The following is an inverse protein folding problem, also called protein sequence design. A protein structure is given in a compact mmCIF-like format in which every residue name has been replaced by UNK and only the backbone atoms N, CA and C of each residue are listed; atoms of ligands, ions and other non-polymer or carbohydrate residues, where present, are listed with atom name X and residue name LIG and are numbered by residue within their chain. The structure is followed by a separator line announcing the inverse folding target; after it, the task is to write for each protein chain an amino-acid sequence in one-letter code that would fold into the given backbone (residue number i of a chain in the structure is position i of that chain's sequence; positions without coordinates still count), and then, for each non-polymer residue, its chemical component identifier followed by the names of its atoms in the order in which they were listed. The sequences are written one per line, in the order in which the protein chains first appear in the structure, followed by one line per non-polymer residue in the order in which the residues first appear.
data_IF_257705326144
#
_entry.id   IF_257705326144
#
_cell.length_a   1.000
_cell.length_b   1.000
_cell.length_c   1.000
_cell.angle_alpha   90.00
_cell.angle_beta   90.00
_cell.angle_gamma   90.00
#
_symmetry.space_group_name_H-M   'P 1'
#
loop_
_entity.id
_entity.type
_entity.pdbx_description
1 polymer ?
#
# COMPACT_ATOMS: atom_id res chain seq x y z
N UNK A 1 81.28 29.27 -3.43
CA UNK A 1 80.61 27.92 -3.92
C UNK A 1 79.00 27.51 -3.18
N UNK A 2 78.94 28.61 -2.33
CA UNK A 2 77.48 27.84 -1.76
C UNK A 2 77.10 29.21 -2.74
N UNK A 3 77.11 30.96 -2.66
CA UNK A 3 76.74 31.92 -3.46
C UNK A 3 76.63 31.73 -5.07
N UNK A 4 77.53 31.39 -5.35
CA UNK A 4 77.54 30.59 -7.07
C UNK A 4 76.46 29.54 -7.12
N UNK A 5 76.46 28.66 -6.74
CA UNK A 5 74.96 27.72 -6.57
C UNK A 5 73.77 28.35 -6.70
N UNK A 6 73.65 29.20 -5.85
CA UNK A 6 72.42 30.33 -5.35
C UNK A 6 71.73 30.94 -6.34
N UNK A 7 73.39 31.49 -7.25
CA UNK A 7 73.14 32.11 -8.45
C UNK A 7 72.84 31.48 -9.42
N UNK A 8 73.59 30.22 -9.70
CA UNK A 8 72.91 29.16 -10.63
C UNK A 8 71.51 28.76 -10.57
N UNK A 9 70.93 28.63 -9.34
CA UNK A 9 69.69 28.48 -9.11
C UNK A 9 68.74 29.19 -9.44
N UNK A 10 68.84 30.45 -9.17
CA UNK A 10 68.28 31.96 -9.70
C UNK A 10 67.88 31.99 -10.83
N UNK A 11 68.96 31.68 -12.09
CA UNK A 11 69.02 31.63 -13.02
C UNK A 11 68.30 30.17 -13.77
N UNK A 12 68.04 29.27 -13.11
CA UNK A 12 67.31 28.38 -13.38
C UNK A 12 66.18 28.31 -14.26
N UNK A 13 65.94 28.29 -15.66
CA UNK A 13 65.01 28.27 -16.00
C UNK A 13 63.34 27.88 -15.93
N UNK A 14 62.42 28.24 -15.91
CA UNK A 14 61.40 27.67 -15.04
C UNK A 14 60.73 26.47 -15.30
N UNK A 15 61.29 26.27 -16.84
CA UNK A 15 61.75 24.74 -17.04
C UNK A 15 62.21 23.99 -16.21
N UNK A 16 63.26 23.90 -15.61
CA UNK A 16 63.95 23.07 -14.75
C UNK A 16 63.16 22.50 -13.15
N UNK A 17 62.20 24.11 -13.07
CA UNK A 17 61.27 24.03 -12.08
C UNK A 17 60.45 22.99 -12.23
N UNK A 18 59.73 23.03 -13.49
CA UNK A 18 58.84 22.06 -14.44
C UNK A 18 59.67 20.69 -14.15
N UNK A 19 60.68 20.10 -14.77
CA UNK A 19 61.60 19.11 -14.58
C UNK A 19 61.12 18.68 -13.38
N UNK A 20 61.60 19.39 -11.86
CA UNK A 20 61.78 19.04 -10.71
C UNK A 20 60.57 18.80 -10.24
N UNK A 21 59.22 19.75 -10.94
CA UNK A 21 58.05 18.77 -9.97
C UNK A 21 57.23 17.80 -11.08
N UNK A 22 57.79 17.51 -12.28
CA UNK A 22 57.64 16.33 -13.16
C UNK A 22 58.50 15.08 -12.23
N UNK A 23 59.43 15.00 -11.81
CA UNK A 23 60.71 14.44 -11.30
C UNK A 23 59.23 13.84 -9.96
N UNK A 24 59.00 14.69 -9.23
CA UNK A 24 58.43 14.17 -7.46
C UNK A 24 56.74 13.76 -8.59
N UNK A 25 56.38 14.26 -9.52
CA UNK A 25 54.93 13.51 -9.91
C UNK A 25 55.48 11.95 -10.47
N UNK A 26 56.94 11.88 -11.45
CA UNK A 26 56.94 10.74 -11.59
C UNK A 26 57.13 9.58 -10.29
N UNK A 27 57.84 9.77 -9.18
CA UNK A 27 58.04 9.57 -7.94
C UNK A 27 56.79 9.14 -7.43
N UNK A 28 55.99 9.74 -7.78
CA UNK A 28 55.00 9.79 -7.25
C UNK A 28 54.11 8.62 -8.26
N UNK A 29 54.46 7.83 -9.43
CA UNK A 29 53.69 6.76 -10.22
C UNK A 29 53.69 5.85 -9.38
N UNK A 30 54.24 5.08 -9.12
CA UNK A 30 53.82 3.85 -8.02
C UNK A 30 52.58 4.36 -6.83
N UNK A 31 52.18 5.18 -6.25
CA UNK A 31 51.28 5.60 -5.60
C UNK A 31 50.27 5.73 -7.03
N UNK A 32 50.32 6.56 -7.59
CA UNK A 32 49.47 6.32 -8.63
C UNK A 32 48.82 4.95 -9.54
N UNK A 33 49.32 3.90 -9.96
CA UNK A 33 49.31 2.70 -9.78
C UNK A 33 48.26 1.96 -9.11
N UNK A 34 48.95 2.00 -7.86
CA UNK A 34 48.23 1.39 -7.43
C UNK A 34 46.18 2.16 -6.80
N UNK A 35 46.70 3.64 -6.86
CA UNK A 35 45.40 4.39 -6.66
C UNK A 35 44.43 3.90 -8.18
N UNK A 36 44.96 3.46 -8.76
CA UNK A 36 44.36 3.59 -10.19
C UNK A 36 43.51 1.97 -10.36
N UNK A 37 44.39 0.76 -9.97
CA UNK A 37 43.78 -0.24 -8.93
C UNK A 37 42.88 -0.10 -8.00
N UNK A 38 43.02 0.18 -7.05
CA UNK A 38 41.91 0.43 -6.07
C UNK A 38 40.82 1.27 -6.36
N UNK A 39 40.60 2.05 -7.50
CA UNK A 39 39.25 2.61 -8.24
C UNK A 39 39.14 1.67 -9.45
N UNK A 40 39.60 0.84 -9.84
CA UNK A 40 39.31 -0.32 -10.92
C UNK A 40 38.53 -1.71 -10.03
N UNK A 41 39.25 -1.97 -9.16
CA UNK A 41 38.13 -2.59 -8.23
C UNK A 41 36.61 -1.74 -7.22
N UNK A 42 36.44 -0.87 -6.76
CA UNK A 42 36.03 0.03 -5.92
C UNK A 42 34.81 0.25 -7.23
N UNK A 43 34.81 0.35 -8.89
CA UNK A 43 34.28 0.38 -10.17
C UNK A 43 33.66 -0.99 -10.32
N UNK A 44 34.53 -1.74 -10.56
CA UNK A 44 33.79 -3.75 -10.56
C UNK A 44 32.86 -3.70 -9.54
N UNK A 45 33.36 -3.64 -8.14
CA UNK A 45 32.23 -3.64 -6.77
C UNK A 45 30.66 -2.90 -7.34
N UNK A 46 31.40 -1.35 -7.80
CA UNK A 46 29.79 -0.67 -7.68
C UNK A 46 28.93 -1.24 -8.81
N UNK A 47 29.59 -2.08 -10.24
CA UNK A 47 28.87 -2.76 -10.89
C UNK A 47 28.20 -3.22 -10.64
N UNK A 48 28.78 -4.55 -10.08
CA UNK A 48 28.30 -5.65 -9.34
C UNK A 48 26.85 -5.01 -8.73
N UNK A 49 27.33 -4.03 -7.91
CA UNK A 49 25.82 -4.08 -6.76
C UNK A 49 24.91 -3.68 -7.69
N UNK A 50 25.06 -2.93 -8.86
CA UNK A 50 24.07 -1.98 -9.94
C UNK A 50 23.11 -2.58 -10.41
N UNK A 51 24.41 -3.84 -11.10
CA UNK A 51 23.36 -5.18 -11.30
C UNK A 51 22.33 -5.64 -10.80
N UNK A 52 23.24 -6.72 -9.40
CA UNK A 52 22.25 -6.92 -8.72
C UNK A 52 20.58 -5.86 -8.00
N UNK A 53 21.42 -4.91 -8.15
CA UNK A 53 19.70 -3.59 -7.46
C UNK A 53 19.00 -3.93 -8.80
N UNK A 54 19.37 -3.64 -9.77
CA UNK A 54 18.63 -3.89 -11.31
C UNK A 54 17.66 -4.74 -11.69
N UNK A 55 18.26 -6.17 -10.75
CA UNK A 55 17.64 -7.38 -11.54
C UNK A 55 16.36 -7.26 -9.65
N UNK A 56 16.83 -6.89 -8.81
CA UNK A 56 16.18 -6.96 -7.44
C UNK A 56 15.09 -6.37 -8.01
N UNK A 57 14.94 -5.19 -8.65
CA UNK A 57 14.11 -4.18 -9.21
C UNK A 57 13.30 -4.60 -10.29
N UNK A 58 13.35 -5.77 -11.05
CA UNK A 58 12.97 -6.45 -12.58
C UNK A 58 11.81 -7.19 -11.52
N UNK A 59 12.31 -7.99 -10.62
CA UNK A 59 12.09 -8.89 -9.89
C UNK A 59 10.94 -8.79 -9.05
N UNK A 60 11.06 -7.64 -8.35
CA UNK A 60 9.88 -6.87 -7.96
C UNK A 60 8.88 -6.35 -8.54
N UNK A 61 8.99 -5.72 -9.95
CA UNK A 61 7.98 -5.43 -10.84
C UNK A 61 7.52 -6.30 -11.56
N UNK A 62 8.16 -7.33 -11.63
CA UNK A 62 7.01 -8.67 -12.22
C UNK A 62 6.78 -9.25 -11.62
N UNK A 63 6.78 -9.28 -9.67
CA UNK A 63 6.21 -9.57 -8.44
C UNK A 63 4.61 -9.09 -8.67
N UNK A 64 4.82 -7.65 -8.98
CA UNK A 64 3.82 -6.45 -8.89
C UNK A 64 2.80 -6.50 -9.34
N UNK A 65 3.24 -6.67 -10.85
CA UNK A 65 2.89 -6.65 -12.10
C UNK A 65 1.72 -8.01 -11.76
N UNK A 66 2.42 -9.37 -11.82
CA UNK A 66 1.21 -10.75 -11.52
C UNK A 66 0.51 -10.59 -9.91
N UNK A 67 1.22 -9.92 -9.03
CA UNK A 67 -0.23 -9.41 -7.75
C UNK A 67 -1.28 -8.70 -8.57
N UNK A 68 -1.13 -7.91 -9.37
CA UNK A 68 -2.00 -6.80 -9.99
C UNK A 68 -2.88 -7.44 -10.43
N UNK A 69 -2.24 -8.39 -11.19
CA UNK A 69 -3.42 -9.53 -12.34
C UNK A 69 -3.87 -10.51 -12.02
N UNK A 70 -3.67 -11.24 -10.62
CA UNK A 70 -4.39 -11.96 -9.70
C UNK A 70 -5.40 -11.44 -8.88
N UNK A 71 -5.11 -9.99 -8.31
CA UNK A 71 -6.40 -9.62 -7.64
C UNK A 71 -7.58 -8.75 -8.68
N UNK A 72 -7.15 -8.51 -9.79
CA UNK A 72 -8.20 -7.63 -11.28
C UNK A 72 -8.45 -9.03 -11.56
N UNK A 73 -8.29 -9.65 -11.38
CA UNK A 73 -9.04 -11.48 -12.37
C UNK A 73 -10.26 -11.69 -10.86
N UNK A 74 -9.50 -11.69 -9.61
CA UNK A 74 -10.30 -11.45 -8.50
C UNK A 74 -11.57 -10.80 -8.24
N UNK A 75 -11.13 -9.60 -9.04
CA UNK A 75 -12.28 -8.49 -8.45
C UNK A 75 -13.34 -9.34 -9.89
N UNK A 76 -13.07 -9.14 -11.38
CA UNK A 76 -13.63 -9.60 -12.05
C UNK A 76 -14.62 -10.71 -12.07
N UNK A 77 -14.26 -11.82 -11.23
CA UNK A 77 -14.93 -12.40 -10.89
C UNK A 77 -15.75 -12.59 -9.85
N UNK A 78 -15.58 -11.90 -9.16
CA UNK A 78 -16.57 -11.52 -7.95
C UNK A 78 -17.66 -10.68 -8.25
N UNK A 79 -17.23 -9.74 -9.49
CA UNK A 79 -18.44 -8.52 -10.10
C UNK A 79 -19.28 -9.94 -11.11
N UNK A 80 -18.78 -11.11 -11.38
CA UNK A 80 -19.56 -11.74 -12.27
C UNK A 80 -20.59 -12.27 -11.41
N UNK A 81 -20.82 -12.45 -10.36
CA UNK A 81 -21.00 -13.12 -9.24
C UNK A 81 -22.33 -12.55 -8.67
N UNK A 82 -22.13 -11.21 -8.84
CA UNK A 82 -23.25 -10.29 -7.79
C UNK A 82 -24.14 -10.07 -9.60
N UNK A 83 -23.49 -9.45 -10.41
CA UNK A 83 -24.19 -9.37 -11.86
C UNK A 83 -23.51 -10.20 -13.17
N UNK A 84 -24.32 -11.46 -13.05
CA UNK A 84 -23.75 -12.01 -14.72
C UNK A 84 -24.11 -10.98 -15.63
N UNK A 85 -24.96 -10.35 -15.90
CA UNK A 85 -25.39 -9.42 -17.18
C UNK A 85 -24.72 -8.21 -17.25
N UNK A 86 -23.86 -8.03 -16.26
CA UNK A 86 -23.15 -6.94 -15.97
C UNK A 86 -22.16 -6.45 -17.33
N UNK A 87 -21.69 -5.35 -17.76
CA UNK A 87 -20.77 -5.07 -19.08
C UNK A 87 -19.82 -4.62 -18.82
N UNK A 88 -19.29 -4.45 -17.18
CA UNK A 88 -18.26 -3.88 -16.91
C UNK A 88 -16.96 -4.79 -16.61
N UNK A 89 -15.97 -4.43 -17.24
CA UNK A 89 -14.65 -5.47 -16.99
C UNK A 89 -13.74 -4.55 -16.28
N UNK A 90 -13.25 -5.07 -15.00
CA UNK A 90 -12.07 -4.07 -14.65
C UNK A 90 -10.66 -4.68 -15.31
N UNK A 91 -9.86 -3.56 -15.37
CA UNK A 91 -8.64 -4.03 -16.23
C UNK A 91 -7.53 -3.19 -15.39
N UNK A 92 -8.16 -2.70 -13.94
CA UNK A 92 -6.94 -1.92 -12.84
C UNK A 92 -7.68 -1.93 -11.44
N UNK A 93 -6.86 -2.64 -10.54
CA UNK A 93 -7.20 -2.62 -8.77
C UNK A 93 -8.17 -1.19 -8.41
N UNK A 94 -7.34 -0.07 -9.26
CA UNK A 94 -7.60 1.85 -9.31
C UNK A 94 -8.50 1.88 -10.41
N UNK A 95 -9.46 3.26 -10.01
CA UNK A 95 -9.88 3.94 -11.14
C UNK A 95 -9.01 4.66 -11.54
N UNK A 96 -9.01 4.57 -13.16
CA UNK A 96 -8.08 5.73 -13.66
C UNK A 96 -8.80 7.03 -14.05
N UNK A 97 -8.23 7.69 -14.01
CA UNK A 97 -8.44 9.43 -13.26
C UNK A 97 -9.66 9.59 -14.25
N UNK A 98 -10.02 9.23 -15.62
CA UNK A 98 -11.56 9.37 -16.65
C UNK A 98 -12.31 8.77 -16.39
N UNK A 99 -12.10 7.51 -15.57
CA UNK A 99 -13.01 6.53 -15.62
C UNK A 99 -13.79 6.62 -14.43
N UNK A 100 -15.60 6.98 -14.65
CA UNK A 100 -16.29 7.10 -13.57
C UNK A 100 -17.19 6.04 -13.60
N UNK A 101 -17.61 5.33 -12.29
CA UNK A 101 -18.42 4.19 -12.09
C UNK A 101 -19.58 5.47 -11.68
N UNK A 102 -21.29 4.60 -12.30
CA UNK A 102 -22.21 5.42 -12.13
C UNK A 102 -23.23 4.60 -11.37
N UNK A 103 -23.68 5.16 -9.91
CA UNK A 103 -25.04 4.14 -9.44
C UNK A 103 -24.66 2.57 -8.34
N UNK A 104 -25.25 1.56 -9.31
CA UNK A 104 -24.50 0.44 -8.85
C UNK A 104 -23.30 -0.13 -9.16
N UNK A 105 -23.00 -0.02 -10.31
CA UNK A 105 -21.69 -0.11 -10.68
C UNK A 105 -20.47 0.25 -9.83
N UNK A 106 -20.34 1.55 -9.22
CA UNK A 106 -19.50 2.11 -7.98
C UNK A 106 -19.44 1.08 -6.76
N UNK A 107 -20.51 0.57 -6.47
CA UNK A 107 -20.89 -0.18 -5.06
C UNK A 107 -20.20 -1.82 -5.49
N UNK A 108 -20.60 -2.21 -6.77
CA UNK A 108 -20.01 -3.56 -7.00
C UNK A 108 -18.26 -3.25 -7.34
N UNK A 109 -18.15 -2.54 -7.89
CA UNK A 109 -16.37 -2.30 -8.01
C UNK A 109 -15.86 -2.04 -6.73
N UNK A 110 -16.57 -1.42 -5.95
CA UNK A 110 -15.78 -0.96 -3.85
C UNK A 110 -15.84 -2.61 -3.67
N UNK A 111 -16.96 -3.06 -3.70
CA UNK A 111 -17.39 -4.35 -3.44
C UNK A 111 -16.14 -5.56 -3.73
N UNK A 112 -16.24 -5.61 -5.19
CA UNK A 112 -15.10 -6.62 -5.68
C UNK A 112 -14.10 -6.48 -5.20
N UNK A 113 -13.30 -5.15 -5.36
CA UNK A 113 -12.24 -4.74 -4.55
C UNK A 113 -11.48 -4.97 -3.44
N UNK A 114 -12.52 -4.64 -2.67
CA UNK A 114 -12.31 -4.89 -1.25
C UNK A 114 -12.03 -6.53 -0.49
N UNK A 115 -12.81 -7.18 -1.49
CA UNK A 115 -13.15 -8.47 -0.92
C UNK A 115 -11.98 -9.69 -1.99
N UNK A 116 -11.48 -9.28 -3.21
CA UNK A 116 -10.65 -9.41 -3.98
C UNK A 116 -9.12 -9.54 -3.28
N UNK A 117 -8.60 -8.05 -2.76
CA UNK A 117 -7.56 -7.45 -2.23
C UNK A 117 -7.07 -8.51 -0.28
N UNK A 118 -9.03 -8.44 -0.15
CA UNK A 118 -8.88 -9.31 1.40
C UNK A 118 -8.27 -10.96 0.91
N UNK A 119 -9.12 -11.62 -0.08
CA UNK A 119 -8.57 -12.35 -0.60
C UNK A 119 -7.50 -13.18 -1.01
N UNK A 120 -6.89 -11.99 -1.97
CA UNK A 120 -5.11 -12.31 -2.18
C UNK A 120 -4.35 -12.15 -1.14
N UNK A 121 -4.46 -10.88 -0.07
CA UNK A 121 -3.76 -10.77 1.33
C UNK A 121 -3.89 -12.39 2.25
N UNK A 122 -5.22 -12.99 2.44
CA UNK A 122 -5.70 -13.55 2.92
C UNK A 122 -5.49 -13.01 4.87
N UNK A 123 -5.62 -12.06 5.45
CA UNK A 123 -5.28 -11.54 6.70
C UNK A 123 -6.28 -11.52 7.38
N UNK A 124 -5.57 -11.78 8.94
CA UNK A 124 -6.67 -12.42 10.20
C UNK A 124 -7.35 -11.03 10.56
N UNK A 125 -7.29 -9.73 10.17
CA UNK A 125 -8.26 -8.45 10.49
C UNK A 125 -9.34 -8.62 10.52
N UNK A 126 -10.33 -8.16 10.60
CA UNK A 126 -11.43 -7.67 10.63
C UNK A 126 -11.45 -6.52 9.01
N UNK A 127 -13.11 -7.08 8.25
CA UNK A 127 -12.58 -6.56 7.57
C UNK A 127 -14.59 -5.19 8.02
N UNK A 128 -13.81 -4.12 7.81
CA UNK A 128 -14.70 -3.16 8.29
C UNK A 128 -15.31 -1.99 6.47
N UNK A 129 -16.43 -1.81 6.66
CA UNK A 129 -17.49 -1.68 5.32
C UNK A 129 -18.23 -0.94 5.97
N UNK A 130 -17.80 0.45 5.26
CA UNK A 130 -18.63 1.90 5.96
C UNK A 130 -19.92 2.35 4.50
N UNK A 131 -20.94 2.16 5.53
CA UNK A 131 -22.01 2.89 3.73
C UNK A 131 -21.57 2.23 2.86
N UNK A 132 -21.97 0.95 2.71
CA UNK A 132 -21.27 -0.16 1.82
C UNK A 132 -23.09 0.27 0.59
N UNK A 133 -24.35 0.68 1.04
CA UNK A 133 -24.93 1.14 0.44
C UNK A 133 -25.20 2.56 -0.14
N UNK A 134 -24.25 3.24 -0.47
CA UNK A 134 -24.23 4.56 -0.35
C UNK A 134 -24.78 5.01 -2.31
N UNK A 135 -24.74 4.15 -3.12
CA UNK A 135 -25.23 3.95 -4.31
C UNK A 135 -26.66 3.52 -4.21
N UNK A 136 -27.55 3.44 -5.05
CA UNK A 136 -28.59 2.53 -5.13
C UNK A 136 -28.10 1.25 -6.35
N UNK A 137 -28.71 0.03 -5.32
CA UNK A 137 -28.19 -1.23 -5.30
C UNK A 137 -29.38 -2.03 -5.48
N UNK A 138 -29.57 -3.43 -5.99
CA UNK A 138 -30.96 -3.73 -6.00
C UNK A 138 -30.71 -4.83 -5.16
N UNK A 139 -32.23 -5.21 -4.43
CA UNK A 139 -32.03 -6.33 -2.76
C UNK A 139 -31.44 -7.20 -3.73
N UNK A 140 -31.61 -7.35 -5.03
CA UNK A 140 -31.09 -9.07 -4.95
C UNK A 140 -29.50 -9.17 -4.80
N UNK A 141 -28.85 -8.14 -5.49
CA UNK A 141 -27.42 -7.49 -5.27
C UNK A 141 -26.65 -7.62 -4.08
N UNK A 142 -27.36 -7.21 -3.65
CA UNK A 142 -26.89 -6.57 -2.08
C UNK A 142 -27.10 -7.93 -1.26
N UNK A 143 -28.38 -8.79 -1.52
CA UNK A 143 -28.21 -10.22 -1.00
C UNK A 143 -27.37 -11.22 -1.34
N UNK A 144 -26.37 -11.08 -2.71
CA UNK A 144 -25.44 -12.05 -2.96
C UNK A 144 -24.40 -11.25 -2.51
N UNK A 145 -24.07 -9.61 -2.13
CA UNK A 145 -22.97 -9.05 -1.55
C UNK A 145 -22.97 -9.35 0.00
N UNK A 146 -24.26 -9.50 0.99
CA UNK A 146 -24.05 -9.96 2.15
C UNK A 146 -23.52 -11.85 2.21
N UNK A 147 -24.43 -12.45 1.60
CA UNK A 147 -24.29 -13.68 1.53
C UNK A 147 -22.67 -13.98 1.65
N UNK A 148 -21.87 -13.23 0.59
CA UNK A 148 -20.87 -13.25 0.34
C UNK A 148 -19.45 -13.00 1.25
N UNK A 149 -20.13 -11.86 2.16
CA UNK A 149 -19.13 -11.48 3.40
C UNK A 149 -20.04 -12.52 4.74
N UNK A 150 -20.67 -13.10 4.95
CA UNK A 150 -21.13 -14.09 5.64
C UNK A 150 -20.53 -15.06 5.71
N UNK A 151 -19.58 -15.46 4.50
CA UNK A 151 -19.64 -17.15 3.73
C UNK A 151 -18.14 -16.69 4.54
N UNK A 152 -17.63 -15.52 4.38
CA UNK A 152 -15.98 -15.58 5.47
C UNK A 152 -15.40 -15.67 6.69
N UNK A 153 -14.36 -16.22 6.83
CA UNK A 153 -14.34 -17.20 8.20
C UNK A 153 -13.45 -15.98 8.92
N UNK A 154 -13.74 -14.84 8.73
CA UNK A 154 -13.59 -13.44 9.82
C UNK A 154 -14.50 -12.81 9.83
N UNK A 155 -14.56 -11.51 11.03
CA UNK A 155 -15.09 -10.55 11.19
C UNK A 155 -15.20 -9.85 10.53
N UNK A 156 -16.62 -9.73 9.79
CA UNK A 156 -16.68 -8.09 8.94
C UNK A 156 -17.82 -7.08 9.04
N UNK A 157 -17.80 -6.28 9.36
CA UNK A 157 -18.59 -5.12 10.50
C UNK A 157 -18.71 -3.93 9.06
N UNK A 158 -20.06 -4.04 9.17
CA UNK A 158 -20.71 -3.42 8.00
C UNK A 158 -21.88 -2.25 8.22
N UNK A 159 -21.23 -0.92 7.77
CA UNK A 159 -22.67 -0.13 8.42
C UNK A 159 -23.62 0.54 7.30
N UNK A 160 -24.81 0.38 7.35
CA UNK A 160 -25.57 0.66 6.41
C UNK A 160 -26.83 1.65 7.10
N UNK A 161 -27.72 2.74 6.25
CA UNK A 161 -28.52 3.41 6.32
C UNK A 161 -29.21 2.75 5.60
N UNK A 162 -30.44 2.57 6.31
CA UNK A 162 -31.96 1.88 5.55
C UNK A 162 -33.17 3.25 5.34
N UNK A 163 -33.95 2.94 4.44
CA UNK A 163 -35.01 4.00 4.23
C UNK A 163 -35.97 3.10 5.31
N UNK A 164 -37.37 4.46 5.18
CA UNK A 164 -38.15 3.50 6.60
C UNK A 164 -38.59 2.58 6.53
N UNK A 165 -39.07 2.12 4.91
CA UNK A 165 -39.85 1.41 4.29
C UNK A 165 -39.47 0.15 4.60
N UNK A 166 -37.58 -0.16 4.29
CA UNK A 166 -36.77 -1.44 4.64
C UNK A 166 -36.80 -1.89 5.66
N UNK A 167 -36.69 -0.50 7.17
CA UNK A 167 -36.55 -0.86 8.55
C UNK A 167 -37.97 -1.67 9.08
N UNK A 168 -39.13 -1.15 8.10
CA UNK A 168 -40.10 -0.99 8.82
C UNK A 168 -40.54 -3.00 8.43
N UNK A 169 -40.06 -3.42 7.48
CA UNK A 169 -39.90 -4.66 6.47
C UNK A 169 -38.86 -5.31 7.34
N UNK A 170 -37.86 -4.91 8.22
CA UNK A 170 -37.04 -6.06 9.09
C UNK A 170 -36.03 -6.28 7.77
N UNK A 171 -35.53 -5.82 6.77
CA UNK A 171 -35.13 -5.84 6.24
C UNK A 171 -33.77 -7.27 6.43
N UNK A 172 -33.00 -6.49 6.97
CA UNK A 172 -31.94 -8.09 7.71
C UNK A 172 -32.32 -8.81 8.62
N UNK A 173 -33.24 -9.06 9.18
CA UNK A 173 -33.84 -10.61 9.93
C UNK A 173 -33.63 -11.32 9.30
N UNK A 174 -33.50 -12.14 8.00
CA UNK A 174 -33.27 -12.93 7.19
C UNK A 174 -31.52 -13.52 7.65
N UNK A 175 -30.99 -12.91 8.30
CA UNK A 175 -29.13 -13.34 8.36
C UNK A 175 -29.04 -12.92 10.07
N UNK A 176 -29.92 -12.87 10.93
CA UNK A 176 -29.87 -13.12 12.18
C UNK A 176 -29.58 -14.22 12.82
N UNK A 177 -29.47 -15.25 12.17
CA UNK A 177 -28.81 -16.35 12.43
C UNK A 177 -27.08 -16.41 12.14
N UNK A 178 -27.17 -15.59 11.30
CA UNK A 178 -25.42 -15.43 11.02
C UNK A 178 -24.64 -14.35 11.46
N UNK A 179 -25.41 -13.62 11.69
CA UNK A 179 -24.89 -11.69 11.50
C UNK A 179 -25.45 -11.41 13.12
N UNK A 180 -24.75 -10.75 13.97
CA UNK A 180 -25.33 -9.83 14.97
C UNK A 180 -25.80 -8.22 14.13
N UNK A 181 -27.35 -8.09 14.32
CA UNK A 181 -27.69 -7.30 13.56
C UNK A 181 -28.07 -5.93 14.89
N UNK A 182 -27.32 -4.62 15.00
CA UNK A 182 -27.14 -3.45 15.84
C UNK A 182 -28.18 -2.39 15.24
N UNK A 183 -29.26 -2.29 16.08
CA UNK A 183 -29.98 -1.14 15.10
C UNK A 183 -29.64 -0.02 16.25
N UNK A 184 -29.31 0.97 15.45
CA UNK A 184 -29.14 2.47 16.07
C UNK A 184 -30.47 3.31 16.11
N UNK A 185 -31.32 2.80 15.51
CA UNK A 185 -32.53 4.14 14.92
C UNK A 185 -32.82 4.75 16.71
N UNK A 186 -33.13 3.78 17.82
CA UNK A 186 -33.51 4.40 18.92
C UNK A 186 -32.29 4.87 19.47
N UNK A 187 -31.10 5.37 19.40
CA UNK A 187 -30.02 6.12 20.14
C UNK A 187 -30.68 7.54 19.89
N UNK A 188 -30.21 8.05 20.56
CA UNK A 188 -30.31 9.83 20.70
C UNK A 188 -29.05 10.25 19.79
N UNK A 189 -29.32 11.25 18.88
CA UNK A 189 -28.82 12.10 17.64
C UNK A 189 -26.99 12.04 18.14
N UNK A 190 -26.56 12.09 19.24
CA UNK A 190 -25.42 12.04 19.37
C UNK A 190 -24.13 10.76 20.07
N UNK A 191 -25.23 9.58 19.92
CA UNK A 191 -24.80 8.71 20.73
C UNK A 191 -24.31 7.59 19.94
N UNK A 192 -23.08 7.51 19.93
CA UNK A 192 -22.26 6.20 18.68
C UNK A 192 -22.33 4.98 19.00
N UNK A 193 -22.58 4.84 20.35
CA UNK A 193 -22.96 3.58 21.52
C UNK A 193 -24.25 3.18 22.11
N UNK A 194 -24.55 2.48 21.58
CA UNK A 194 -26.32 2.08 22.87
C UNK A 194 -25.78 1.89 24.19
N UNK A 195 -26.15 2.89 25.36
CA UNK A 195 -26.05 2.79 26.33
C UNK A 195 -25.67 1.64 27.20
N UNK A 196 -26.26 0.77 26.92
CA UNK A 196 -26.20 -1.04 27.29
C UNK A 196 -24.75 -1.35 27.03
N UNK A 197 -23.85 -0.99 25.85
CA UNK A 197 -22.55 -1.31 26.08
C UNK A 197 -21.44 -0.68 26.62
N UNK A 198 -22.15 0.71 26.70
CA UNK A 198 -20.94 1.75 27.20
C UNK A 198 -20.08 0.86 28.48
N UNK A 199 -20.93 0.57 29.37
CA UNK A 199 -20.49 -0.36 30.89
C UNK A 199 -19.42 -1.13 30.49
N UNK A 200 -19.61 -2.00 29.64
CA UNK A 200 -19.17 -3.33 28.76
C UNK A 200 -17.71 -2.74 27.93
N UNK A 201 -18.08 -1.31 27.29
CA UNK A 201 -16.62 -1.01 26.48
C UNK A 201 -15.86 -0.50 27.82
N UNK A 202 -15.77 0.32 28.30
CA UNK A 202 -15.05 0.73 29.75
C UNK A 202 -14.70 -0.40 30.17
N UNK A 203 -15.28 -1.48 30.49
CA UNK A 203 -14.16 -2.78 31.09
C UNK A 203 -13.19 -3.09 30.41
N UNK A 204 -13.65 -3.70 29.27
CA UNK A 204 -12.87 -4.11 27.69
C UNK A 204 -11.53 -2.78 27.64
N UNK A 205 -11.55 -2.05 27.14
CA UNK A 205 -10.56 -0.90 27.26
C UNK A 205 -9.73 -0.74 28.29
N UNK A 206 -10.21 -0.99 29.85
CA UNK A 206 -9.25 -0.80 30.91
C UNK A 206 -8.41 -2.30 30.70
N UNK A 207 -9.04 -3.18 30.39
CA UNK A 207 -8.52 -4.23 30.15
C UNK A 207 -6.84 -4.22 29.69
N UNK A 208 -7.10 -3.56 28.61
CA UNK A 208 -5.56 -2.96 28.13
C UNK A 208 -4.71 -1.97 28.65
N UNK A 209 -5.52 -1.55 29.85
CA UNK A 209 -4.46 -0.63 30.29
C UNK A 209 -5.29 0.94 30.23
N UNK A 210 -5.75 1.32 29.29
CA UNK A 210 -6.01 2.31 29.01
C UNK A 210 -7.32 2.98 30.54
N UNK A 211 -6.98 3.90 30.37
CA UNK A 211 -7.81 4.42 31.57
C UNK A 211 -8.67 5.94 31.23
N UNK A 212 -10.10 5.76 31.02
CA UNK A 212 -10.48 6.90 30.50
C UNK A 212 -10.93 7.90 31.40
N UNK A 213 -9.98 9.11 31.40
CA UNK A 213 -10.39 10.44 32.06
C UNK A 213 -11.51 11.21 31.65
N UNK A 214 -12.34 10.35 32.80
CA UNK A 214 -13.87 11.87 32.37
C UNK A 214 -13.75 12.87 32.72
N UNK A 215 -13.77 14.08 31.43
CA UNK A 215 -13.75 15.70 31.34
C UNK A 215 -15.20 15.91 31.94
#
# INVERSE_FOLDING_TARGET
MQDELKKILQEVPVELHRILLYSEMILSEIDYDNKLKELCEQLEELQANHKNISDSEKEAKQKCKEMKEDIVSRMNKLYREVDPKGRTFFDDIFTKRDETYSGSEEQEYYYSRVLAINDYFNHSYPLLIDCYRSGEISSQKEDIMIKNFISRKKQVIITSTLKKEEYTANKYDQYKDNANVIDYSNNGSSKLLQSQYVARLGTIVESFGVMFTEE
#
